data_IF_391005595539
#
_entry.id   IF_391005595539
#
_cell.length_a   1.000
_cell.length_b   1.000
_cell.length_c   1.000
_cell.angle_alpha   90.00
_cell.angle_beta   90.00
_cell.angle_gamma   90.00
#
_symmetry.space_group_name_H-M   'P 1'
#
loop_
_entity.id
_entity.type
_entity.pdbx_description
1 polymer ?
#
# COMPACT_ATOMS: atom_id res chain seq x y z
N UNK A 1 -55.55 -26.80 -9.83
CA UNK A 1 -53.54 -26.49 -9.71
C UNK A 1 -52.78 -26.61 -11.01
N UNK A 2 -52.88 -25.63 -11.36
CA UNK A 2 -52.11 -25.21 -12.37
C UNK A 2 -50.62 -25.13 -12.51
N UNK A 3 -49.96 -26.00 -13.36
CA UNK A 3 -48.87 -25.84 -13.23
C UNK A 3 -48.27 -24.63 -14.75
N UNK A 4 -47.69 -23.87 -14.31
CA UNK A 4 -46.98 -22.58 -14.88
C UNK A 4 -45.98 -23.28 -15.73
N UNK A 5 -46.39 -23.30 -17.04
CA UNK A 5 -45.51 -24.15 -18.23
C UNK A 5 -44.30 -22.91 -18.02
N UNK A 6 -43.03 -23.45 -17.90
CA UNK A 6 -42.10 -22.37 -18.30
C UNK A 6 -41.65 -22.40 -19.60
N UNK A 7 -42.51 -21.25 -20.54
CA UNK A 7 -41.62 -21.27 -22.36
C UNK A 7 -40.12 -21.29 -22.13
N UNK A 8 -39.57 -21.78 -22.77
CA UNK A 8 -37.99 -21.64 -23.17
C UNK A 8 -37.97 -20.69 -24.34
N UNK A 9 -37.83 -19.78 -24.48
CA UNK A 9 -37.43 -18.99 -25.92
C UNK A 9 -36.32 -19.33 -26.22
N UNK A 10 -35.84 -19.51 -27.25
CA UNK A 10 -34.13 -19.64 -27.75
C UNK A 10 -33.02 -19.00 -27.01
N UNK A 11 -32.18 -19.94 -26.88
CA UNK A 11 -30.83 -19.76 -26.61
C UNK A 11 -30.70 -18.49 -25.53
N UNK A 12 -31.12 -18.17 -24.63
CA UNK A 12 -30.35 -17.21 -23.81
C UNK A 12 -31.52 -17.48 -22.68
N UNK A 13 -30.80 -17.92 -21.30
CA UNK A 13 -31.87 -17.72 -19.78
C UNK A 13 -31.31 -16.64 -19.04
N UNK A 14 -32.44 -16.35 -18.17
CA UNK A 14 -32.19 -15.31 -17.41
C UNK A 14 -31.08 -15.06 -16.11
N UNK A 15 -31.21 -16.28 -16.25
CA UNK A 15 -29.61 -16.64 -14.98
C UNK A 15 -28.37 -16.46 -15.96
N UNK A 16 -28.16 -17.14 -17.50
CA UNK A 16 -27.19 -16.90 -18.09
C UNK A 16 -26.72 -14.81 -18.67
N UNK A 17 -27.93 -14.37 -18.89
CA UNK A 17 -27.70 -12.73 -18.76
C UNK A 17 -27.41 -12.21 -17.80
N UNK A 18 -28.01 -12.34 -16.70
CA UNK A 18 -27.37 -12.14 -15.11
C UNK A 18 -25.76 -12.12 -14.94
N UNK A 19 -25.77 -13.45 -15.17
CA UNK A 19 -23.45 -14.26 -14.65
C UNK A 19 -23.09 -13.17 -16.15
N UNK A 20 -23.24 -13.14 -17.31
CA UNK A 20 -22.68 -12.78 -18.29
C UNK A 20 -22.64 -10.91 -17.58
N UNK A 21 -23.62 -10.23 -17.27
CA UNK A 21 -23.63 -8.75 -16.43
C UNK A 21 -23.15 -9.13 -15.59
N UNK A 22 -23.20 -9.82 -14.16
CA UNK A 22 -22.11 -9.66 -13.14
C UNK A 22 -20.59 -9.79 -13.66
N UNK A 23 -20.51 -11.00 -14.31
CA UNK A 23 -18.95 -10.88 -15.20
C UNK A 23 -18.43 -9.90 -15.47
N UNK A 24 -19.23 -9.20 -16.82
CA UNK A 24 -18.66 -8.34 -17.28
C UNK A 24 -18.67 -7.16 -16.35
N UNK A 25 -19.50 -6.51 -15.35
CA UNK A 25 -19.32 -5.74 -14.39
C UNK A 25 -17.93 -5.73 -13.22
N UNK A 26 -18.15 -7.17 -12.96
CA UNK A 26 -16.78 -7.54 -12.16
C UNK A 26 -16.06 -7.18 -12.54
N UNK A 27 -15.41 -7.93 -13.77
CA UNK A 27 -14.24 -7.84 -14.76
C UNK A 27 -13.59 -6.20 -15.36
N UNK A 28 -14.62 -5.54 -15.38
CA UNK A 28 -14.35 -4.13 -15.44
C UNK A 28 -13.70 -3.22 -14.01
N UNK A 29 -14.32 -3.95 -13.03
CA UNK A 29 -14.16 -3.18 -11.63
C UNK A 29 -12.58 -3.92 -11.00
N UNK A 30 -12.46 -5.13 -11.50
CA UNK A 30 -11.18 -5.33 -11.35
C UNK A 30 -9.98 -4.90 -11.09
N UNK A 31 -9.82 -4.48 -12.35
CA UNK A 31 -8.09 -3.44 -12.00
C UNK A 31 -8.16 -2.51 -11.56
N UNK A 32 -9.26 -1.92 -11.22
CA UNK A 32 -9.59 -0.69 -10.45
C UNK A 32 -9.52 -1.06 -9.01
N UNK A 33 -9.98 -2.50 -8.30
CA UNK A 33 -10.01 -3.00 -6.87
C UNK A 33 -8.58 -3.25 -6.58
N UNK A 34 -7.56 -3.78 -7.75
CA UNK A 34 -6.83 -4.57 -7.05
C UNK A 34 -5.31 -3.70 -7.75
N UNK A 35 -5.49 -2.48 -8.67
CA UNK A 35 -4.89 -1.18 -8.54
C UNK A 35 -4.48 -0.42 -7.75
N UNK A 36 -5.84 -0.05 -6.62
CA UNK A 36 -5.66 0.88 -6.13
C UNK A 36 -4.14 1.19 -5.31
N UNK A 37 -3.31 2.60 -6.00
CA UNK A 37 -1.99 2.23 -5.42
C UNK A 37 -2.36 2.27 -3.57
N UNK A 38 -0.86 1.68 -3.17
CA UNK A 38 -0.30 2.09 -1.61
C UNK A 38 -0.95 3.22 -0.99
N UNK A 39 -1.11 3.74 -0.26
CA UNK A 39 -1.91 4.94 0.05
C UNK A 39 -0.05 5.94 -0.09
N UNK A 40 0.72 5.66 -0.50
CA UNK A 40 1.83 6.44 -0.66
C UNK A 40 2.30 6.38 -2.12
N UNK A 41 1.71 5.52 -2.76
CA UNK A 41 2.93 5.26 -4.82
C UNK A 41 1.41 6.40 -5.26
N UNK A 42 2.20 7.05 -5.90
CA UNK A 42 2.02 7.89 -6.72
C UNK A 42 1.27 9.29 -5.72
N UNK A 43 1.62 9.81 -4.66
CA UNK A 43 1.34 10.73 -3.77
C UNK A 43 1.58 12.17 -4.29
N UNK A 44 1.39 12.43 -5.29
CA UNK A 44 2.21 14.10 -5.85
C UNK A 44 1.05 15.15 -5.57
N UNK A 45 -0.90 14.70 -5.50
CA UNK A 45 -1.81 15.27 -5.10
C UNK A 45 -2.28 15.16 -3.82
N UNK A 46 -1.52 14.21 -3.05
CA UNK A 46 -2.31 14.41 -1.66
C UNK A 46 -2.24 15.20 -0.52
N UNK A 47 -3.23 15.78 0.27
CA UNK A 47 -3.40 16.79 1.15
C UNK A 47 -1.89 16.61 1.97
N UNK A 48 -1.44 17.54 2.47
CA UNK A 48 -0.37 17.39 3.45
C UNK A 48 -0.81 16.49 4.87
N UNK A 49 0.36 15.79 5.32
CA UNK A 49 -0.15 14.69 6.79
C UNK A 49 1.15 15.25 7.23
N UNK A 50 0.36 15.78 8.36
CA UNK A 50 1.72 16.20 9.60
C UNK A 50 2.74 16.65 8.80
N UNK A 51 3.98 16.11 8.62
CA UNK A 51 5.20 16.68 8.05
C UNK A 51 5.71 16.01 6.72
N UNK A 52 4.59 15.48 6.08
CA UNK A 52 4.98 15.08 4.89
C UNK A 52 3.95 15.79 4.12
N UNK A 53 4.34 16.71 2.74
CA UNK A 53 5.66 16.08 2.10
C UNK A 53 6.35 17.04 2.33
N UNK A 54 6.30 18.08 3.12
CA UNK A 54 7.09 19.52 3.30
C UNK A 54 8.28 18.90 3.95
N UNK A 55 8.60 18.33 4.97
CA UNK A 55 9.72 17.14 6.02
C UNK A 55 9.91 16.68 4.97
N UNK A 56 10.11 15.76 3.93
CA UNK A 56 10.46 14.67 2.69
C UNK A 56 11.09 14.89 1.64
N UNK A 57 10.88 16.38 1.66
CA UNK A 57 10.81 16.93 0.07
C UNK A 57 12.66 17.19 0.19
N UNK A 58 12.96 17.51 -1.10
CA UNK A 58 14.63 17.50 -1.60
C UNK A 58 15.30 16.71 -0.55
N UNK A 59 16.49 16.15 -1.12
CA UNK A 59 18.00 15.49 -0.64
C UNK A 59 17.82 15.37 0.46
N UNK A 60 17.43 16.37 1.58
CA UNK A 60 17.71 15.98 3.21
C UNK A 60 16.33 15.64 4.02
N UNK A 61 16.22 14.62 4.81
CA UNK A 61 15.49 14.24 5.57
C UNK A 61 15.72 14.65 7.13
N UNK A 62 14.88 14.82 7.96
CA UNK A 62 15.51 14.75 9.07
C UNK A 62 14.38 13.67 9.81
N UNK A 63 15.52 12.29 10.65
CA UNK A 63 14.79 11.56 11.49
C UNK A 63 15.52 11.87 12.75
N UNK A 64 14.69 11.36 13.74
CA UNK A 64 14.46 11.02 14.96
C UNK A 64 14.97 10.00 15.65
N UNK A 65 16.11 9.53 16.53
CA UNK A 65 16.27 8.19 16.68
C UNK A 65 15.78 8.24 18.87
N UNK A 66 14.96 7.44 18.87
CA UNK A 66 14.37 7.74 20.71
C UNK A 66 14.70 6.45 21.10
N UNK A 67 15.99 6.29 21.66
CA UNK A 67 17.14 5.27 22.25
C UNK A 67 17.06 5.59 23.31
N UNK A 68 17.61 4.43 24.43
CA UNK A 68 17.72 4.98 25.90
C UNK A 68 19.34 5.29 26.36
N UNK A 69 19.64 6.19 26.35
CA UNK A 69 21.36 6.83 26.47
C UNK A 69 21.72 6.72 27.57
N UNK A 70 20.71 6.43 28.68
CA UNK A 70 20.69 6.16 30.45
C UNK A 70 20.28 5.17 31.46
N UNK A 71 20.18 4.87 32.45
CA UNK A 71 19.93 3.92 33.15
C UNK A 71 20.61 2.01 33.02
N UNK A 72 19.32 1.27 33.15
CA UNK A 72 20.05 0.18 33.16
C UNK A 72 19.90 -0.72 31.78
N UNK A 73 19.47 0.46 30.67
CA UNK A 73 19.28 -0.74 28.94
C UNK A 73 20.30 0.89 28.23
N UNK A 74 21.16 1.48 29.66
CA UNK A 74 21.64 2.29 28.72
C UNK A 74 22.96 1.49 27.34
N UNK A 75 23.72 0.11 28.02
CA UNK A 75 24.32 0.02 27.25
C UNK A 75 23.53 -0.71 25.14
N UNK A 76 22.28 -0.98 25.64
CA UNK A 76 21.91 -1.78 24.31
C UNK A 76 21.31 -0.42 23.73
N UNK A 77 21.24 0.44 24.11
CA UNK A 77 20.66 2.45 23.42
C UNK A 77 22.14 2.40 22.73
N UNK A 78 23.24 2.81 23.41
CA UNK A 78 24.03 2.78 22.73
C UNK A 78 24.83 1.75 21.31
N UNK A 79 24.23 0.69 21.60
CA UNK A 79 24.33 -0.19 20.06
C UNK A 79 23.10 -0.05 19.31
N UNK A 80 21.93 0.46 19.95
CA UNK A 80 20.93 0.75 18.83
C UNK A 80 21.01 2.35 18.15
N UNK A 81 22.19 3.08 19.15
CA UNK A 81 22.15 4.27 18.10
C UNK A 81 23.25 3.92 17.01
N UNK A 82 24.82 3.11 17.66
CA UNK A 82 25.23 3.14 16.33
C UNK A 82 24.68 1.90 15.12
N UNK A 83 24.28 1.21 15.26
CA UNK A 83 23.37 0.55 14.28
C UNK A 83 22.18 2.05 13.37
N UNK A 84 21.88 2.84 14.25
CA UNK A 84 21.53 3.99 13.15
C UNK A 84 22.18 4.56 12.58
N UNK A 85 23.33 5.37 12.95
CA UNK A 85 24.27 6.14 12.68
C UNK A 85 24.80 5.10 11.22
N UNK A 86 25.20 4.11 11.41
CA UNK A 86 25.62 3.06 10.41
C UNK A 86 24.38 3.29 9.70
N UNK A 87 23.13 3.03 9.25
CA UNK A 87 22.16 3.13 8.84
C UNK A 87 21.74 4.22 7.85
N UNK A 88 21.81 5.43 8.17
CA UNK A 88 22.05 6.62 8.04
C UNK A 88 22.84 6.94 6.88
N UNK A 89 24.16 6.07 7.60
CA UNK A 89 25.39 6.14 6.31
C UNK A 89 24.93 5.01 5.10
N UNK A 90 24.86 4.11 5.14
CA UNK A 90 24.35 3.31 4.09
C UNK A 90 23.00 4.09 3.42
N UNK A 91 22.45 4.95 3.60
CA UNK A 91 21.20 5.24 3.28
C UNK A 91 22.00 6.70 2.46
N UNK A 92 22.72 7.11 3.01
CA UNK A 92 23.35 8.41 1.72
C UNK A 92 24.02 8.15 1.21
N UNK A 93 25.01 7.00 1.33
CA UNK A 93 25.97 6.63 0.39
C UNK A 93 25.15 5.48 -0.36
N UNK A 94 24.90 5.19 -0.58
CA UNK A 94 23.69 4.14 -1.42
C UNK A 94 24.53 2.70 -1.48
N UNK A 95 24.34 2.15 -0.23
CA UNK A 95 24.69 0.76 0.45
C UNK A 95 24.21 -0.42 -0.85
N UNK A 96 25.12 -1.39 -1.37
CA UNK A 96 24.67 -2.22 -1.75
C UNK A 96 22.89 -2.98 -1.37
N UNK A 97 22.71 -3.24 -0.62
CA UNK A 97 21.85 -3.82 0.38
C UNK A 97 20.66 -2.88 0.49
N UNK A 98 20.79 -1.61 -0.31
CA UNK A 98 19.42 -0.75 -0.09
C UNK A 98 18.55 -1.55 -1.76
N UNK A 99 19.73 -2.16 -3.03
CA UNK A 99 19.08 -2.18 -4.06
C UNK A 99 18.74 -3.51 -4.12
N UNK A 100 17.50 -2.74 -4.98
CA UNK A 100 15.95 -4.32 -5.04
C UNK A 100 16.21 -5.59 -5.97
#
# INVERSE_FOLDING_TARGET
MSRRSHERYGGFSRRGLLHAGAGLAGGMLLPASFGAPAFAAGASDKPAIGTWPAGAEGDTVYVGAAVPRTGAYAVQGEDELKGWQLAVEHINNGDPLLSK
#
